data_IF_429102536671
#
_entry.id   IF_429102536671
#
_cell.length_a   1.000
_cell.length_b   1.000
_cell.length_c   1.000
_cell.angle_alpha   90.00
_cell.angle_beta   90.00
_cell.angle_gamma   90.00
#
_symmetry.space_group_name_H-M   'P 1'
#
loop_
_entity.id
_entity.type
_entity.pdbx_description
1 polymer ?
#
# COMPACT_ATOMS: atom_id res chain seq x y z
N UNK A 1 7.62 -20.77 -15.27
CA UNK A 1 6.20 -19.89 -14.24
C UNK A 1 5.76 -19.01 -14.59
N UNK A 2 4.57 -19.32 -14.18
CA UNK A 2 3.70 -17.89 -14.91
C UNK A 2 3.79 -16.85 -14.13
N UNK A 3 4.18 -15.76 -15.17
CA UNK A 3 4.28 -14.34 -14.55
C UNK A 3 3.01 -13.68 -13.56
N UNK A 4 3.27 -12.92 -12.60
CA UNK A 4 2.01 -12.33 -11.85
C UNK A 4 1.31 -11.68 -12.53
N UNK A 5 1.69 -11.09 -13.51
CA UNK A 5 0.81 -10.22 -14.22
C UNK A 5 -0.73 -11.28 -15.06
N UNK A 6 -0.09 -12.27 -15.38
CA UNK A 6 -0.70 -13.20 -15.95
C UNK A 6 -1.41 -13.74 -15.01
N UNK A 7 -0.92 -14.21 -13.83
CA UNK A 7 -1.69 -14.71 -12.72
C UNK A 7 -2.93 -13.30 -12.45
N UNK A 8 -2.94 -12.37 -12.50
CA UNK A 8 -4.13 -11.03 -12.37
C UNK A 8 -4.51 -10.92 -13.37
N UNK A 9 -3.78 -11.08 -15.11
CA UNK A 9 -4.93 -10.46 -15.75
C UNK A 9 -5.69 -11.75 -16.46
N UNK A 10 -5.82 -12.83 -16.54
CA UNK A 10 -6.09 -13.32 -17.06
C UNK A 10 -6.37 -15.10 -15.75
N UNK A 11 -5.81 -15.38 -15.10
CA UNK A 11 -5.81 -16.43 -14.09
C UNK A 11 -6.74 -15.97 -12.95
N UNK A 12 -6.83 -14.94 -12.80
CA UNK A 12 -8.20 -14.16 -11.59
C UNK A 12 -9.60 -13.90 -11.99
N UNK A 13 -9.37 -13.32 -13.26
CA UNK A 13 -10.62 -13.20 -13.75
C UNK A 13 -11.30 -14.68 -14.30
N UNK A 14 -10.80 -15.23 -14.64
CA UNK A 14 -11.12 -16.71 -15.20
C UNK A 14 -11.82 -17.53 -14.19
N UNK A 15 -10.97 -17.75 -12.69
CA UNK A 15 -11.50 -18.04 -11.81
C UNK A 15 -12.55 -17.68 -11.01
N UNK A 16 -12.26 -16.56 -10.80
CA UNK A 16 -14.45 -15.86 -10.45
C UNK A 16 -15.07 -15.76 -11.69
N UNK A 17 -14.76 -16.14 -12.65
CA UNK A 17 -16.07 -15.66 -13.48
C UNK A 17 -16.28 -14.58 -14.43
N UNK A 18 -15.16 -13.64 -13.72
CA UNK A 18 -15.33 -12.34 -13.86
C UNK A 18 -14.85 -12.29 -15.91
N UNK A 19 -15.28 -11.12 -16.60
CA UNK A 19 -14.90 -10.47 -17.35
C UNK A 19 -14.06 -9.45 -17.64
N UNK A 20 -12.82 -9.56 -18.52
CA UNK A 20 -11.71 -8.98 -18.69
C UNK A 20 -11.75 -7.80 -18.83
N UNK A 21 -11.81 -7.05 -17.58
CA UNK A 21 -11.75 -5.47 -18.14
C UNK A 21 -10.15 -4.64 -18.07
N UNK A 22 -9.36 -5.25 -17.47
CA UNK A 22 -7.72 -4.98 -18.12
C UNK A 22 -7.05 -5.43 -18.44
N UNK A 23 -6.37 -5.08 -19.57
CA UNK A 23 -5.99 -5.96 -20.24
C UNK A 23 -3.99 -5.64 -20.19
N UNK A 24 -3.68 -4.58 -19.66
CA UNK A 24 -2.30 -4.32 -19.04
C UNK A 24 -1.84 -3.76 -17.62
N UNK A 25 -1.11 -4.22 -16.61
CA UNK A 25 -0.59 -3.15 -15.73
C UNK A 25 0.54 -2.75 -15.85
N UNK A 26 0.61 -1.66 -15.28
CA UNK A 26 1.96 -1.04 -15.00
C UNK A 26 2.73 -1.56 -14.24
N UNK A 27 4.31 -1.78 -14.59
CA UNK A 27 5.18 -2.86 -13.72
C UNK A 27 6.17 -2.28 -14.50
N UNK A 28 6.90 -1.91 -12.90
CA UNK A 28 8.49 -1.19 -13.02
C UNK A 28 9.47 -1.76 -12.42
N UNK A 29 10.58 -2.37 -12.87
CA UNK A 29 11.46 -3.11 -11.89
C UNK A 29 12.68 -1.99 -11.27
N UNK A 30 12.50 -2.07 -9.93
CA UNK A 30 13.92 -0.85 -9.49
C UNK A 30 14.70 -1.76 -8.95
N UNK A 31 15.90 -1.42 -9.14
CA UNK A 31 17.14 -1.81 -8.78
C UNK A 31 17.87 -1.28 -7.92
N UNK A 32 17.42 -0.07 -7.78
CA UNK A 32 18.12 1.25 -6.87
C UNK A 32 16.78 1.41 -5.77
N UNK A 33 16.95 2.42 -4.65
CA UNK A 33 15.82 2.74 -4.03
C UNK A 33 15.43 3.83 -4.58
N UNK A 34 14.21 3.31 -4.56
CA UNK A 34 12.84 4.71 -4.54
C UNK A 34 11.80 5.02 -3.99
N UNK A 35 10.84 6.19 -4.31
CA UNK A 35 9.97 6.42 -3.85
C UNK A 35 8.22 6.72 -4.34
N UNK A 36 7.70 6.76 -4.18
CA UNK A 36 6.08 6.40 -4.35
C UNK A 36 5.66 7.69 -3.80
N UNK A 37 4.71 8.38 -4.69
CA UNK A 37 3.88 9.65 -4.51
C UNK A 37 2.42 9.15 -4.56
N UNK A 38 1.84 9.77 -3.92
CA UNK A 38 0.13 9.72 -4.26
C UNK A 38 -0.18 10.76 -5.35
N UNK A 39 -0.81 10.24 -6.54
CA UNK A 39 -0.89 11.04 -7.56
C UNK A 39 -2.55 11.62 -7.39
N UNK A 40 -2.93 11.20 -6.55
CA UNK A 40 -4.58 12.14 -6.59
C UNK A 40 -4.49 12.83 -5.32
N UNK A 41 -5.24 13.93 -5.45
CA UNK A 41 -5.19 15.43 -4.75
C UNK A 41 -5.63 14.92 -3.36
N UNK A 42 -4.79 15.38 -2.46
CA UNK A 42 -5.58 15.27 -1.03
C UNK A 42 -6.37 16.15 -0.81
N UNK A 43 -7.53 15.09 -0.07
CA UNK A 43 -8.62 16.01 0.37
C UNK A 43 -8.22 16.85 1.23
N UNK A 44 -7.28 16.15 2.67
CA UNK A 44 -7.41 16.68 3.85
C UNK A 44 -6.89 18.36 3.27
N UNK A 45 -5.95 18.73 2.44
CA UNK A 45 -5.48 19.38 1.43
C UNK A 45 -6.69 20.46 1.34
N UNK A 46 -7.45 20.36 0.53
CA UNK A 46 -8.49 21.35 -0.22
C UNK A 46 -8.56 21.53 -1.50
N UNK A 47 -7.65 21.16 -1.95
CA UNK A 47 -6.87 22.25 -3.08
C UNK A 47 -6.54 20.62 -4.40
N UNK A 48 -7.28 20.87 -5.56
CA UNK A 48 -6.83 20.00 -6.03
C UNK A 48 -6.00 19.49 -7.31
N UNK A 49 -4.80 20.36 -7.51
CA UNK A 49 -4.24 20.51 -8.08
C UNK A 49 -2.65 20.82 -7.27
N UNK A 50 -2.46 20.74 -5.98
CA UNK A 50 -1.28 21.28 -5.49
C UNK A 50 -1.18 20.51 -4.21
N UNK A 51 0.61 20.14 -4.75
CA UNK A 51 1.43 19.65 -3.49
C UNK A 51 0.98 18.11 -2.44
N UNK A 52 0.13 17.56 -2.27
CA UNK A 52 -0.09 16.42 -1.72
C UNK A 52 0.51 14.81 -2.99
N UNK A 53 0.10 15.66 -4.46
CA UNK A 53 0.05 14.44 -5.31
C UNK A 53 1.61 14.56 -5.52
N UNK A 54 2.25 15.49 -5.63
CA UNK A 54 3.84 15.04 -6.01
C UNK A 54 4.37 14.73 -4.72
N UNK A 55 4.19 14.71 -3.50
CA UNK A 55 5.18 14.51 -2.62
C UNK A 55 5.76 13.23 -2.26
N UNK A 56 6.64 12.73 -1.99
CA UNK A 56 7.20 11.24 -1.52
C UNK A 56 6.10 11.08 -0.22
N UNK A 57 5.32 9.71 -0.33
CA UNK A 57 4.91 9.08 0.67
C UNK A 57 5.45 7.91 1.58
N UNK A 58 6.62 7.47 0.51
CA UNK A 58 6.95 6.14 0.75
C UNK A 58 8.48 6.12 0.01
N UNK A 59 8.96 5.72 1.05
CA UNK A 59 10.53 5.23 0.81
C UNK A 59 10.94 4.18 0.79
N UNK A 60 11.93 3.06 -0.42
CA UNK A 60 12.10 2.00 -0.50
C UNK A 60 13.58 1.95 -0.30
N UNK A 61 14.20 1.02 0.69
CA UNK A 61 15.53 0.69 0.23
C UNK A 61 15.95 -0.56 -0.40
N UNK A 62 16.65 -0.76 -1.22
CA UNK A 62 16.58 -2.17 -2.27
C UNK A 62 18.08 -2.07 -2.06
N UNK A 63 18.40 -3.57 -1.52
CA UNK A 63 19.21 -4.37 -1.00
C UNK A 63 20.43 -4.39 -2.32
N UNK A 64 21.92 -4.38 -2.22
CA UNK A 64 23.06 -4.14 -3.55
C UNK A 64 22.34 -5.46 -4.46
N UNK A 65 22.48 -6.01 -5.48
CA UNK A 65 22.25 -6.68 -6.18
C UNK A 65 20.48 -7.45 -6.65
N UNK A 66 19.29 -6.87 -5.33
CA UNK A 66 18.46 -6.99 -5.52
C UNK A 66 17.28 -6.46 -7.01
N UNK A 67 16.48 -6.86 -7.13
CA UNK A 67 15.49 -6.45 -8.56
C UNK A 67 13.85 -6.55 -7.10
N UNK A 68 13.45 -5.78 -7.11
CA UNK A 68 11.95 -5.30 -6.73
C UNK A 68 11.03 -4.79 -7.75
N UNK A 69 9.89 -5.65 -8.08
CA UNK A 69 8.74 -5.41 -9.40
C UNK A 69 8.08 -4.98 -8.20
N UNK A 70 7.65 -3.55 -8.99
CA UNK A 70 6.38 -2.95 -8.32
C UNK A 70 5.18 -3.33 -9.54
N UNK A 71 4.47 -2.99 -8.89
CA UNK A 71 2.53 -3.20 -10.49
C UNK A 71 1.85 -2.34 -9.45
N UNK A 72 1.28 -1.53 -10.24
CA UNK A 72 0.39 -0.43 -9.57
C UNK A 72 -0.95 -0.85 -10.16
N UNK A 73 -1.81 -1.39 -9.10
CA UNK A 73 -2.94 -2.18 -8.89
C UNK A 73 -4.13 -1.54 -8.44
N UNK A 74 -3.73 -0.35 -8.67
CA UNK A 74 -5.32 0.48 -8.04
C UNK A 74 -6.36 0.61 -8.92
N UNK A 75 -6.01 0.56 -10.03
CA UNK A 75 -7.09 0.78 -11.60
C UNK A 75 -7.45 -0.64 -11.52
N UNK A 76 -6.96 -1.74 -11.64
CA UNK A 76 -7.16 -2.80 -11.85
C UNK A 76 -8.34 -3.23 -10.76
N UNK A 77 -7.76 -3.09 -9.21
CA UNK A 77 -8.79 -3.31 -8.82
C UNK A 77 -10.16 -2.54 -8.29
N UNK A 78 -9.77 -0.76 -8.79
CA UNK A 78 -11.09 -0.05 -8.84
C UNK A 78 -12.19 -1.08 -10.01
N UNK A 79 -11.51 -1.43 -11.11
CA UNK A 79 -12.35 -1.47 -12.41
C UNK A 79 -13.13 -2.90 -11.86
N UNK A 80 -12.44 -3.86 -11.45
CA UNK A 80 -13.08 -4.95 -11.08
C UNK A 80 -14.56 -4.81 -9.82
N UNK A 81 -14.05 -3.82 -9.24
CA UNK A 81 -14.94 -3.60 -7.72
C UNK A 81 -16.41 -2.97 -8.27
N UNK A 82 -16.19 -2.29 -9.36
CA UNK A 82 -17.52 -1.92 -9.99
C UNK A 82 -18.21 -2.66 -10.85
N UNK A 83 -17.83 -3.85 -11.06
CA UNK A 83 -18.82 -4.51 -11.64
C UNK A 83 -18.88 -5.67 -10.49
N UNK A 84 -18.32 -6.39 -9.80
CA UNK A 84 -18.14 -7.29 -8.99
C UNK A 84 -18.15 -7.27 -6.79
N UNK A 85 -18.73 -7.95 -6.67
CA UNK A 85 -19.56 -7.52 -5.22
C UNK A 85 -18.28 -8.07 -4.50
N UNK A 86 -17.68 -8.89 -4.82
CA UNK A 86 -16.48 -9.89 -4.38
C UNK A 86 -15.07 -9.28 -4.35
N UNK A 87 -15.06 -8.39 -4.98
CA UNK A 87 -14.06 -7.33 -5.46
C UNK A 87 -14.11 -6.24 -4.33
N UNK A 88 -15.24 -5.58 -4.36
CA UNK A 88 -16.09 -4.30 -3.32
C UNK A 88 -15.02 -4.54 -2.03
N UNK A 89 -14.10 -3.43 -1.42
CA UNK A 89 -13.58 -3.40 -0.62
C UNK A 89 -11.93 -3.92 -0.67
N UNK A 90 -11.88 -4.34 -1.64
CA UNK A 90 -10.42 -4.36 -2.53
C UNK A 90 -9.72 -3.16 -2.74
N UNK A 91 -8.92 -2.81 -1.98
CA UNK A 91 -8.02 -1.76 -2.26
C UNK A 91 -6.73 -1.80 -1.77
N UNK A 92 -5.48 -0.97 -2.57
CA UNK A 92 -4.41 -0.92 -2.94
C UNK A 92 -3.69 -0.54 -3.93
N UNK A 93 -2.76 0.52 -3.44
CA UNK A 93 -1.99 1.00 -4.99
C UNK A 93 -1.45 0.05 -5.75
N UNK A 94 -0.30 -0.18 -4.84
CA UNK A 94 1.10 -1.24 -5.66
C UNK A 94 1.13 -2.83 -4.96
N UNK A 95 1.54 -3.21 -5.53
CA UNK A 95 1.43 -5.03 -5.08
C UNK A 95 3.41 -4.74 -5.26
N UNK A 96 4.68 -4.52 -4.84
CA UNK A 96 5.95 -4.92 -4.44
C UNK A 96 5.88 -6.60 -4.18
N UNK A 97 7.65 -7.26 -5.22
CA UNK A 97 8.30 -8.28 -4.60
C UNK A 97 9.25 -8.13 -5.03
N UNK A 98 10.46 -8.91 -4.72
CA UNK A 98 11.75 -9.24 -4.99
C UNK A 98 11.92 -10.36 -5.69
N UNK A 99 12.42 -9.71 -6.99
CA UNK A 99 12.83 -11.72 -7.93
C UNK A 99 13.31 -12.75 -6.85
N UNK A 100 14.28 -12.26 -5.61
CA UNK A 100 15.00 -13.55 -4.83
C UNK A 100 13.59 -14.35 -3.98
N UNK A 101 12.30 -13.86 -4.56
CA UNK A 101 11.43 -14.13 -3.41
C UNK A 101 11.53 -13.94 -1.67
N UNK A 102 12.23 -13.10 -1.21
CA UNK A 102 12.33 -13.12 0.10
C UNK A 102 11.34 -12.11 0.64
N UNK A 103 10.60 -11.29 0.22
CA UNK A 103 9.53 -10.26 0.13
C UNK A 103 8.75 -10.12 -1.11
N UNK A 104 7.17 -10.21 -0.25
CA UNK A 104 5.95 -9.28 -1.30
C UNK A 104 5.33 -8.76 0.58
N UNK A 105 5.17 -7.29 -0.56
CA UNK A 105 4.48 -5.96 0.01
C UNK A 105 3.35 -5.98 -0.75
N UNK A 106 1.92 -5.98 -0.21
CA UNK A 106 0.61 -5.33 -0.87
C UNK A 106 1.11 -3.41 0.22
N UNK A 107 0.87 -2.28 -0.69
CA UNK A 107 0.64 -0.84 -0.22
C UNK A 107 0.52 0.17 -0.64
N UNK A 108 -0.60 0.44 0.23
CA UNK A 108 -1.95 1.39 0.22
C UNK A 108 -0.55 3.01 1.08
N UNK A 109 -1.15 4.15 0.02
CA UNK A 109 -0.55 4.92 0.16
C UNK A 109 -1.37 6.42 0.48
N UNK A 110 -1.18 7.32 1.72
CA UNK A 110 -1.95 8.10 2.29
C UNK A 110 -1.39 9.33 2.10
N UNK A 111 -1.81 10.56 2.42
CA UNK A 111 -1.46 11.68 2.63
C UNK A 111 -2.77 12.23 4.14
N UNK A 112 -2.50 12.12 4.83
CA UNK A 112 -3.68 12.51 5.66
C UNK A 112 -2.75 13.49 7.11
N UNK A 113 -3.63 14.28 7.70
CA UNK A 113 -3.51 14.37 9.01
C UNK A 113 -3.63 13.54 10.22
N UNK A 114 -2.51 13.24 11.44
CA UNK A 114 -2.38 12.19 11.99
C UNK A 114 -3.89 11.84 12.77
N UNK A 115 -5.09 13.23 12.93
CA UNK A 115 -6.30 12.70 13.69
C UNK A 115 -7.25 11.82 13.07
N UNK A 116 -6.38 11.77 11.29
CA UNK A 116 -7.32 10.86 10.81
C UNK A 116 -7.04 9.71 10.35
N UNK A 117 -5.85 9.47 10.72
CA UNK A 117 -5.08 8.43 10.74
C UNK A 117 -5.96 7.15 11.79
N UNK A 118 -5.67 7.26 12.74
CA UNK A 118 -6.25 6.98 14.02
C UNK A 118 -7.66 6.85 13.98
N UNK A 119 -8.42 5.69 14.51
CA UNK A 119 -9.99 6.24 15.03
C UNK A 119 -9.95 7.59 15.86
N UNK A 120 -11.35 8.27 15.17
CA UNK A 120 -11.76 9.45 16.10
C UNK A 120 -13.27 9.73 16.22
N UNK A 121 -13.53 10.35 16.85
CA UNK A 121 -14.82 11.27 16.45
C UNK A 121 -15.40 11.99 16.15
N UNK A 122 -16.22 12.05 15.36
CA UNK A 122 -17.11 13.31 14.98
C UNK A 122 -18.38 13.17 15.28
N UNK A 123 -19.50 13.86 14.56
CA UNK A 123 -21.05 14.37 14.19
C UNK A 123 -21.48 13.27 14.51
N UNK A 124 -20.94 12.06 13.62
CA UNK A 124 -21.70 10.69 13.28
C UNK A 124 -20.89 9.78 14.08
N UNK A 125 -20.08 10.19 15.38
CA UNK A 125 -19.98 9.12 16.12
C UNK A 125 -18.08 8.66 15.91
N UNK A 126 -18.10 7.42 16.08
CA UNK A 126 -16.45 6.78 16.35
C UNK A 126 -16.21 6.31 14.42
N UNK A 127 -15.58 7.27 14.40
CA UNK A 127 -15.12 6.25 13.09
C UNK A 127 -13.53 5.49 12.87
N UNK A 128 -13.32 4.61 12.12
CA UNK A 128 -11.99 3.79 12.55
C UNK A 128 -10.96 4.29 12.01
N UNK A 129 -10.75 5.67 11.26
CA UNK A 129 -9.91 6.40 10.97
C UNK A 129 -8.83 5.29 9.89
N UNK A 130 -8.25 6.08 8.97
CA UNK A 130 -7.57 5.86 7.72
C UNK A 130 -6.66 4.32 7.90
N UNK A 131 -5.73 4.72 8.72
CA UNK A 131 -5.40 3.36 9.12
C UNK A 131 -6.39 1.42 9.58
N UNK A 132 -7.36 1.64 9.88
CA UNK A 132 -8.07 0.50 10.10
C UNK A 132 -9.17 0.52 8.59
N UNK A 133 -9.01 1.15 7.88
CA UNK A 133 -9.61 0.82 7.02
C UNK A 133 -8.79 0.45 5.87
N UNK A 134 -7.65 1.06 5.48
CA UNK A 134 -6.41 0.41 4.66
C UNK A 134 -5.97 -0.80 5.00
N UNK A 135 -6.12 -0.67 6.49
CA UNK A 135 -5.64 -2.71 7.33
C UNK A 135 -7.16 -3.79 6.56
N UNK A 136 -7.85 -3.08 6.87
CA UNK A 136 -9.56 -3.94 6.28
C UNK A 136 -8.96 -4.19 4.63
N UNK A 137 -9.32 -3.27 3.85
CA UNK A 137 -9.14 -3.27 2.43
C UNK A 137 -7.80 -4.21 2.00
N UNK A 138 -6.94 -4.07 2.24
CA UNK A 138 -5.57 -4.99 1.90
C UNK A 138 -5.68 -6.14 2.59
N UNK A 139 -6.03 -6.75 3.65
CA UNK A 139 -6.63 -8.24 4.14
C UNK A 139 -7.97 -8.23 2.99
N UNK A 140 -8.68 -7.84 2.61
CA UNK A 140 -9.82 -8.23 1.43
C UNK A 140 -9.16 -8.86 0.33
N UNK A 141 -7.68 -7.62 -0.45
CA UNK A 141 -7.26 -7.92 -1.44
C UNK A 141 -6.04 -8.99 -1.15
N UNK A 142 -5.67 -9.62 0.04
CA UNK A 142 -5.23 -11.03 0.48
C UNK A 142 -5.66 -11.92 0.10
N UNK A 143 -6.92 -11.66 0.76
CA UNK A 143 -8.28 -13.20 0.44
C UNK A 143 -8.47 -13.12 -0.69
N UNK A 144 -8.94 -12.17 -1.38
CA UNK A 144 -9.15 -12.35 -3.49
C UNK A 144 -8.02 -12.93 -3.69
N UNK A 145 -6.98 -12.57 -3.77
CA UNK A 145 -5.93 -13.19 -4.57
C UNK A 145 -5.55 -14.51 -4.01
N UNK A 146 -5.44 -14.81 -2.76
CA UNK A 146 -5.48 -16.21 -2.38
C UNK A 146 -6.18 -16.82 -2.39
N UNK A 147 -7.88 -17.25 -2.82
CA UNK A 147 -8.58 -17.37 -3.00
C UNK A 147 -8.35 -18.49 -4.79
N UNK A 148 -7.38 -17.83 -5.38
CA UNK A 148 -6.91 -18.73 -6.67
C UNK A 148 -5.84 -19.40 -6.55
N UNK A 149 -5.48 -20.46 -6.36
CA UNK A 149 -4.87 -21.50 -6.14
C UNK A 149 -3.19 -21.16 -6.41
N UNK A 150 -3.04 -20.85 -7.99
CA UNK A 150 -2.05 -20.69 -8.70
C UNK A 150 -1.06 -19.64 -8.13
N UNK A 151 -2.17 -18.34 -7.61
CA UNK A 151 -1.85 -17.14 -7.09
C UNK A 151 -1.40 -17.37 -5.71
N UNK A 152 -2.32 -18.15 -4.80
CA UNK A 152 -1.84 -18.68 -3.74
C UNK A 152 -0.56 -19.47 -3.35
N UNK A 153 -0.45 -20.44 -4.20
CA UNK A 153 1.17 -20.63 -4.49
C UNK A 153 2.28 -19.56 -4.69
N UNK A 154 1.82 -18.99 -5.85
CA UNK A 154 3.03 -17.82 -5.97
C UNK A 154 3.38 -17.04 -4.62
N UNK A 155 2.18 -16.35 -3.80
CA UNK A 155 2.49 -16.19 -2.91
C UNK A 155 2.92 -16.37 -1.51
N UNK A 156 2.79 -18.18 -1.31
CA UNK A 156 3.46 -18.69 -0.38
C UNK A 156 4.54 -19.10 -0.65
N UNK A 157 5.43 -18.83 -1.77
CA UNK A 157 6.90 -18.82 -2.34
C UNK A 157 7.39 -17.66 -1.56
N UNK A 158 6.98 -16.99 -0.72
CA UNK A 158 7.67 -15.70 -0.28
C UNK A 158 7.26 -15.85 1.30
N UNK A 159 8.87 -15.65 2.10
CA UNK A 159 9.52 -15.55 3.56
C UNK A 159 8.72 -14.74 3.87
N UNK A 160 8.67 -13.57 3.87
CA UNK A 160 7.85 -12.27 4.04
C UNK A 160 6.72 -11.56 2.98
N UNK A 161 5.96 -11.39 4.03
CA UNK A 161 4.58 -11.32 3.69
C UNK A 161 4.26 -9.56 4.10
N UNK A 162 3.75 -8.88 3.44
CA UNK A 162 3.48 -7.08 4.43
C UNK A 162 2.45 -7.19 3.53
N UNK A 163 1.48 -5.86 4.33
CA UNK A 163 0.78 -5.36 3.87
C UNK A 163 1.10 -3.95 4.63
N UNK A 164 1.52 -3.23 3.80
CA UNK A 164 2.22 -1.53 4.34
C UNK A 164 1.29 -0.73 3.98
N UNK A 165 1.22 -0.02 5.25
CA UNK A 165 0.47 1.14 5.45
C UNK A 165 1.27 2.49 5.22
N UNK A 166 1.65 3.29 4.06
CA UNK A 166 2.84 4.27 3.92
C UNK A 166 1.70 5.82 3.96
N UNK A 167 1.78 6.09 5.00
CA UNK A 167 1.73 7.99 4.96
C UNK A 167 2.21 8.83 5.63
N UNK A 168 1.94 9.78 5.30
CA UNK A 168 2.72 10.91 5.16
C UNK A 168 1.62 11.98 6.06
N UNK A 169 2.26 13.29 6.52
CA UNK A 169 1.80 14.36 7.62
C UNK A 169 2.06 15.58 6.43
N UNK A 170 0.37 16.18 5.84
CA UNK A 170 1.02 17.63 4.89
C UNK A 170 1.12 18.40 5.62
N UNK A 171 2.79 18.57 4.71
CA UNK A 171 3.22 20.07 5.07
C UNK A 171 2.93 21.53 5.52
N UNK A 172 1.61 21.63 4.96
CA UNK A 172 0.96 22.47 4.98
C UNK A 172 0.41 22.67 6.56
N UNK A 173 -0.17 21.72 7.01
CA UNK A 173 -0.90 21.53 8.23
C UNK A 173 -0.13 21.68 9.62
N UNK A 174 1.09 21.52 9.92
CA UNK A 174 2.40 21.50 10.63
C UNK A 174 2.64 23.10 10.51
N UNK A 175 2.15 23.54 12.23
CA UNK A 175 2.89 24.58 12.58
C UNK A 175 4.82 24.14 12.69
N UNK A 176 4.94 25.93 12.32
CA UNK A 176 6.87 25.78 11.72
C UNK A 176 7.16 25.14 13.74
N UNK A 177 6.89 24.88 15.01
CA UNK A 177 7.55 24.50 15.91
C UNK A 177 7.05 23.24 15.80
N UNK A 178 6.12 22.45 15.47
CA UNK A 178 6.00 21.12 15.20
C UNK A 178 6.66 20.88 14.24
N UNK A 179 7.29 21.35 12.69
CA UNK A 179 8.22 21.45 11.91
C UNK A 179 9.62 21.20 12.87
N UNK A 180 10.08 21.92 13.14
CA UNK A 180 10.81 22.03 13.87
C UNK A 180 10.69 20.69 15.16
N UNK A 181 10.28 20.43 15.92
CA UNK A 181 10.29 19.31 16.65
C UNK A 181 10.25 17.72 16.20
N UNK A 182 9.60 18.21 15.08
CA UNK A 182 9.91 16.65 14.21
C UNK A 182 10.88 16.58 13.43
N UNK A 183 11.77 17.85 13.15
CA UNK A 183 13.07 17.26 12.71
C UNK A 183 14.07 17.41 14.07
N UNK A 184 13.98 17.47 14.51
CA UNK A 184 14.85 17.06 15.60
C UNK A 184 14.49 15.76 16.57
N UNK A 185 12.73 15.39 16.32
CA UNK A 185 12.56 14.05 16.36
C UNK A 185 12.98 12.95 15.23
N UNK A 186 13.19 13.51 14.36
CA UNK A 186 13.12 12.71 13.25
C UNK A 186 14.03 11.03 13.24
N UNK A 187 15.47 11.41 13.78
CA UNK A 187 16.31 10.08 14.22
C UNK A 187 15.82 9.34 15.11
N UNK A 188 15.02 9.90 15.76
CA UNK A 188 14.27 8.41 17.50
C UNK A 188 13.11 7.72 16.47
N UNK A 189 12.61 8.42 15.56
CA UNK A 189 10.77 7.76 14.83
C UNK A 189 11.45 7.02 13.96
N UNK A 190 12.94 7.17 13.36
CA UNK A 190 12.83 6.39 12.15
C UNK A 190 13.37 4.90 12.60
N UNK A 191 13.51 4.72 14.24
CA UNK A 191 13.61 3.27 15.23
C UNK A 191 12.53 3.11 15.68
N UNK A 192 11.69 3.68 15.69
CA UNK A 192 10.14 3.43 16.66
C UNK A 192 8.86 3.11 15.71
N UNK A 193 9.25 3.34 14.33
CA UNK A 193 8.31 3.68 13.02
C UNK A 193 7.34 2.38 12.51
N UNK A 194 8.33 0.91 13.16
CA UNK A 194 7.56 -0.14 12.12
C UNK A 194 7.16 -0.92 13.39
N UNK A 195 6.38 -0.66 14.22
CA UNK A 195 5.82 -1.52 15.36
C UNK A 195 4.76 -2.13 15.63
N UNK A 196 3.42 -1.45 14.22
CA UNK A 196 2.72 -2.03 14.51
C UNK A 196 2.38 -3.39 13.87
N UNK A 197 2.45 -4.45 14.16
CA UNK A 197 2.21 -5.91 13.69
C UNK A 197 1.28 -6.27 13.98
N UNK A 198 0.42 -6.26 13.01
CA UNK A 198 -1.32 -6.80 12.96
C UNK A 198 -1.00 -7.98 12.20
N UNK A 199 -1.37 -9.59 12.38
CA UNK A 199 -1.74 -10.63 11.66
C UNK A 199 -2.76 -9.90 10.95
N UNK A 200 -2.68 -10.26 9.75
CA UNK A 200 -3.83 -10.75 8.57
C UNK A 200 -4.08 -12.17 8.03
N UNK A 201 -5.03 -12.66 7.06
CA UNK A 201 -5.01 -13.67 6.37
C UNK A 201 -3.68 -13.65 5.55
N UNK A 202 -3.38 -15.48 5.09
CA UNK A 202 -2.61 -16.12 4.74
C UNK A 202 -1.03 -15.62 5.08
N UNK A 203 -1.08 -15.43 6.23
CA UNK A 203 0.13 -14.92 7.18
C UNK A 203 0.69 -13.86 7.30
N UNK A 204 -0.13 -12.55 6.05
CA UNK A 204 0.42 -11.38 5.85
C UNK A 204 0.77 -10.73 7.35
N UNK A 205 1.26 -9.93 7.55
CA UNK A 205 1.61 -8.67 8.54
C UNK A 205 1.31 -7.66 8.15
N UNK A 206 -0.02 -6.84 8.63
CA UNK A 206 0.19 -5.24 8.74
C UNK A 206 1.25 -4.80 9.39
N UNK A 207 1.39 -3.39 8.31
CA UNK A 207 2.68 -2.95 8.86
C UNK A 207 2.79 -1.19 8.55
N UNK A 208 3.20 -0.74 9.39
CA UNK A 208 2.71 0.82 9.10
C UNK A 208 4.74 1.58 8.71
N UNK A 209 4.31 2.65 8.16
CA UNK A 209 5.35 3.18 7.62
C UNK A 209 5.26 4.70 7.46
N UNK A 210 6.01 5.62 8.16
CA UNK A 210 5.53 7.12 8.36
C UNK A 210 6.39 7.76 7.98
N UNK A 211 6.05 8.37 6.20
CA UNK A 211 7.56 9.53 6.07
C UNK A 211 8.14 10.25 7.10
N UNK A 212 9.54 10.25 6.75
CA UNK A 212 10.45 10.21 5.90
C UNK A 212 10.67 8.65 6.22
N UNK A 213 10.65 7.64 7.16
CA UNK A 213 11.21 6.55 7.86
C UNK A 213 11.31 5.86 6.06
N UNK A 214 11.88 4.98 5.93
CA UNK A 214 12.50 3.64 4.78
C UNK A 214 11.90 2.17 5.13
N UNK A 215 11.34 1.61 3.85
CA UNK A 215 10.70 0.58 4.30
C UNK A 215 11.69 -0.43 3.40
N UNK A 216 12.77 -1.26 4.03
CA UNK A 216 14.09 -2.24 3.59
C UNK A 216 13.22 -3.66 3.51
N UNK A 217 13.42 -3.37 1.49
CA UNK A 217 12.98 -4.94 1.10
C UNK A 217 13.77 -6.40 1.75
#
# INVERSE_FOLDING_TARGET
MTSIENLLLDILPQHNGWNKYVNTLSVVTNKFPFALSDTIACKACGEKNMHCGNEEIARFIVDDGDEIVSIAIEEYLIAYAKHYKKAQGCKCDYLHYNKNKACIVLNELTCSLEKFVNPYYNQRGKQDGKRIHAMKQMDNVVVQLTAVPDIETFVHGFSVKHCLFSWRIPERNINVAERAMNTFMSPQRNVANITITTPLSNNFLFVQQIYPCEYQF
#
